data_IF_696108611417
#
_entry.id   IF_696108611417
#
_cell.length_a   1.000
_cell.length_b   1.000
_cell.length_c   1.000
_cell.angle_alpha   90.00
_cell.angle_beta   90.00
_cell.angle_gamma   90.00
#
_symmetry.space_group_name_H-M   'P 1'
#
loop_
_entity.id
_entity.type
_entity.pdbx_description
1 polymer ?
#
# COMPACT_ATOMS: atom_id res chain seq x y z
N UNK A 1 2.89 -10.92 -1.82
CA UNK A 1 1.51 -11.49 -1.55
C UNK A 1 1.69 -13.01 -0.52
N UNK A 2 -0.11 -12.82 -0.27
CA UNK A 2 -0.01 -13.38 1.27
C UNK A 2 -1.48 -14.14 0.24
N UNK A 3 -1.35 -15.63 0.68
CA UNK A 3 -1.92 -16.90 -0.05
C UNK A 3 -3.26 -16.94 1.09
N UNK A 4 -4.58 -17.09 0.77
CA UNK A 4 -5.15 -17.75 2.11
C UNK A 4 -6.32 -18.02 1.23
N UNK A 5 -7.29 -19.04 2.22
CA UNK A 5 -8.62 -19.44 1.62
C UNK A 5 -9.66 -17.98 2.32
N UNK A 6 -10.73 -18.26 1.31
CA UNK A 6 -11.39 -16.90 0.90
C UNK A 6 -12.77 -17.81 0.48
N UNK A 7 -13.82 -17.97 1.52
CA UNK A 7 -14.83 -18.77 1.09
C UNK A 7 -14.64 -20.90 0.81
N UNK A 8 -14.63 -20.58 -0.47
CA UNK A 8 -14.44 -22.05 -1.06
C UNK A 8 -13.14 -22.42 -1.74
N UNK A 9 -12.43 -21.05 -1.78
CA UNK A 9 -11.42 -20.90 -2.36
C UNK A 9 -10.08 -20.51 -2.01
N UNK A 10 -8.66 -20.87 -2.84
CA UNK A 10 -7.67 -19.82 -2.38
C UNK A 10 -7.45 -19.02 -3.31
N UNK A 11 -7.00 -17.91 -2.64
CA UNK A 11 -6.81 -16.45 -3.25
C UNK A 11 -5.44 -16.07 -2.69
N UNK A 12 -5.43 -15.34 -3.72
CA UNK A 12 -3.71 -14.80 -3.52
C UNK A 12 -3.92 -13.16 -3.09
N UNK A 13 -3.73 -12.71 -2.13
CA UNK A 13 -3.90 -11.17 -2.32
C UNK A 13 -2.53 -10.26 -2.27
N UNK A 14 -2.71 -9.39 -2.71
CA UNK A 14 -1.77 -8.47 -2.38
C UNK A 14 -1.78 -7.81 -1.41
N UNK A 15 -0.78 -7.48 -0.22
CA UNK A 15 -0.18 -6.80 1.18
C UNK A 15 0.29 -5.50 0.85
N UNK A 16 -0.89 -4.59 0.75
CA UNK A 16 -0.40 -2.95 0.59
C UNK A 16 -1.26 -2.13 1.79
N UNK A 17 0.05 -1.49 2.19
CA UNK A 17 0.15 -0.61 3.44
C UNK A 17 -0.48 0.55 2.74
N UNK A 18 -0.22 0.78 1.78
CA UNK A 18 -0.94 2.26 0.25
C UNK A 18 -2.37 1.96 0.38
N UNK A 19 -3.02 1.15 0.53
CA UNK A 19 -4.16 0.51 0.38
C UNK A 19 -5.08 0.96 1.52
N UNK A 20 -6.13 2.14 1.88
CA UNK A 20 -6.88 2.17 3.01
C UNK A 20 -8.02 0.89 2.78
N UNK A 21 -8.30 0.35 2.32
CA UNK A 21 -8.76 -0.82 2.25
C UNK A 21 -8.66 -1.65 1.77
N UNK A 22 -9.29 -3.36 2.08
CA UNK A 22 -9.56 -4.67 1.44
C UNK A 22 -10.25 -4.75 0.85
N UNK A 23 -9.92 -4.79 -0.62
CA UNK A 23 -10.47 -4.51 -2.01
C UNK A 23 -10.71 -6.30 -2.63
N UNK A 24 -11.84 -6.76 -2.78
CA UNK A 24 -12.07 -7.73 -3.36
C UNK A 24 -12.76 -7.61 -5.42
N UNK A 25 -12.01 -8.60 -5.88
CA UNK A 25 -12.91 -8.23 -7.12
C UNK A 25 -14.18 -9.01 -7.05
N UNK A 26 -15.56 -8.66 -7.80
CA UNK A 26 -16.52 -8.99 -7.98
C UNK A 26 -16.27 -10.41 -8.70
N UNK A 27 -15.63 -10.61 -9.81
CA UNK A 27 -15.24 -12.29 -9.98
C UNK A 27 -15.12 -12.88 -8.94
N UNK A 28 -14.14 -12.86 -7.94
CA UNK A 28 -13.29 -13.47 -7.09
C UNK A 28 -14.60 -13.47 -5.87
N UNK A 29 -15.72 -12.74 -5.45
CA UNK A 29 -16.77 -12.83 -4.74
C UNK A 29 -17.77 -14.02 -5.73
N UNK A 30 -18.30 -13.57 -6.85
CA UNK A 30 -18.29 -14.72 -7.29
C UNK A 30 -18.49 -16.55 -7.21
N UNK A 31 -16.75 -16.58 -7.54
CA UNK A 31 -16.17 -18.18 -7.53
C UNK A 31 -16.03 -18.41 -6.13
N UNK A 32 -16.00 -17.37 -5.13
CA UNK A 32 -15.95 -17.57 -3.44
C UNK A 32 -17.75 -17.61 -3.01
N UNK A 33 -18.30 -18.66 -3.77
CA UNK A 33 -19.47 -18.45 -3.57
C UNK A 33 -20.60 -17.40 -2.40
N UNK A 34 -19.56 -16.10 -2.33
CA UNK A 34 -20.18 -14.94 -1.53
C UNK A 34 -21.25 -14.29 -2.14
N UNK A 35 -21.56 -14.33 -3.51
CA UNK A 35 -22.32 -13.36 -3.95
C UNK A 35 -23.46 -12.91 -2.88
N UNK A 36 -24.05 -14.23 -2.58
CA UNK A 36 -25.38 -13.86 -1.43
C UNK A 36 -25.10 -12.69 0.27
N UNK A 37 -23.90 -12.81 0.40
CA UNK A 37 -23.74 -11.81 1.37
C UNK A 37 -23.27 -10.24 0.93
N UNK A 38 -23.30 -10.38 -0.63
CA UNK A 38 -23.00 -8.88 -1.03
C UNK A 38 -24.43 -7.55 -0.51
N UNK A 39 -23.68 -6.93 0.38
CA UNK A 39 -24.33 -5.69 0.61
C UNK A 39 -24.34 -4.50 -0.35
N UNK A 40 -25.05 -4.75 -1.61
CA UNK A 40 -25.28 -3.86 -2.81
C UNK A 40 -25.98 -2.12 -2.71
N UNK A 41 -25.93 -1.75 -1.11
CA UNK A 41 -26.47 -0.93 -0.94
C UNK A 41 -25.80 0.66 -1.28
N UNK A 42 -24.37 0.00 -1.31
CA UNK A 42 -23.30 1.06 -1.53
C UNK A 42 -22.48 0.90 -3.35
N UNK A 43 -23.64 1.62 -4.47
CA UNK A 43 -22.71 1.29 -5.52
C UNK A 43 -22.25 2.57 -5.50
N UNK A 44 -20.87 3.09 -6.00
CA UNK A 44 -20.00 4.58 -6.39
C UNK A 44 -19.46 4.15 -7.73
N UNK A 45 -19.16 5.10 -8.44
CA UNK A 45 -17.90 4.89 -8.76
C UNK A 45 -16.39 5.84 -8.48
N UNK A 46 -15.24 5.11 -8.80
CA UNK A 46 -14.52 6.13 -7.97
C UNK A 46 -14.15 6.37 -9.75
N UNK A 47 -14.31 7.95 -9.01
CA UNK A 47 -13.94 9.07 -9.76
C UNK A 47 -12.35 9.26 -9.43
N UNK A 48 -11.54 8.84 -10.17
CA UNK A 48 -9.87 8.88 -10.89
C UNK A 48 -10.04 9.57 -11.56
N UNK A 49 -9.39 10.94 -11.60
CA UNK A 49 -9.27 11.56 -13.12
C UNK A 49 -8.02 11.22 -14.01
N UNK A 50 -7.10 10.49 -13.27
CA UNK A 50 -6.04 9.63 -13.91
C UNK A 50 -6.55 8.54 -14.52
N UNK A 51 -7.50 7.85 -14.15
CA UNK A 51 -7.83 6.06 -14.79
C UNK A 51 -8.18 5.78 -15.69
N UNK A 52 -7.40 5.05 -16.88
CA UNK A 52 -8.07 4.46 -17.82
C UNK A 52 -9.28 3.91 -17.62
N UNK A 53 -10.02 3.49 -16.98
CA UNK A 53 -11.14 2.68 -16.52
C UNK A 53 -11.47 3.46 -15.36
N UNK A 54 -12.50 3.17 -15.19
CA UNK A 54 -13.89 3.92 -14.03
C UNK A 54 -14.01 2.95 -12.89
N UNK A 55 -12.71 1.98 -11.77
CA UNK A 55 -13.80 0.98 -11.22
C UNK A 55 -14.79 1.41 -10.40
N UNK A 56 -16.04 0.38 -10.34
CA UNK A 56 -17.55 0.67 -9.78
C UNK A 56 -17.29 -0.15 -8.54
N UNK A 57 -17.19 0.49 -7.49
CA UNK A 57 -17.88 -0.52 -6.09
C UNK A 57 -19.49 -0.98 -6.17
N UNK A 58 -19.44 -2.39 -6.08
CA UNK A 58 -20.68 -3.28 -6.32
C UNK A 58 -21.10 -3.32 -4.95
N UNK A 59 -20.56 -3.22 -4.26
CA UNK A 59 -20.90 -3.41 -2.87
C UNK A 59 -20.03 -3.33 -1.91
N UNK A 60 -20.37 -4.03 -0.69
CA UNK A 60 -19.20 -4.53 0.49
C UNK A 60 -19.86 -5.68 1.19
N UNK A 61 -18.68 -6.58 1.75
CA UNK A 61 -19.31 -7.88 2.53
C UNK A 61 -17.75 -7.81 3.84
N UNK A 62 -18.11 -8.79 4.28
CA UNK A 62 -17.91 -9.22 5.80
C UNK A 62 -17.39 -10.76 5.14
N UNK A 63 -16.31 -11.25 5.18
CA UNK A 63 -16.15 -12.29 4.93
C UNK A 63 -15.32 -13.14 5.55
N UNK A 64 -14.76 -14.39 6.51
CA UNK A 64 -13.54 -14.64 7.08
C UNK A 64 -12.71 -15.25 6.07
N UNK A 65 -11.21 -14.84 6.10
CA UNK A 65 -10.14 -15.08 5.60
C UNK A 65 -9.55 -15.98 6.27
N UNK A 66 -9.47 -16.86 6.30
CA UNK A 66 -8.51 -18.25 6.42
C UNK A 66 -7.10 -18.54 6.12
N UNK A 67 -6.14 -17.57 7.02
CA UNK A 67 -4.79 -17.75 6.71
C UNK A 67 -4.13 -18.89 7.02
N UNK A 68 -2.89 -19.25 7.11
CA UNK A 68 -2.14 -20.59 7.38
C UNK A 68 -1.84 -20.24 9.38
N UNK A 69 -1.98 -21.35 9.89
CA UNK A 69 -1.34 -21.40 11.05
C UNK A 69 -3.02 -21.20 12.25
N UNK A 70 -4.32 -21.66 10.88
CA UNK A 70 -5.08 -21.28 12.31
C UNK A 70 -5.64 -19.57 12.19
N UNK A 71 -4.77 -18.39 11.94
CA UNK A 71 -5.54 -17.47 12.10
C UNK A 71 -6.49 -17.06 10.81
N UNK A 72 -7.61 -16.32 11.44
CA UNK A 72 -9.09 -15.84 10.88
C UNK A 72 -8.72 -14.60 10.68
N UNK A 73 -9.01 -13.92 9.52
CA UNK A 73 -9.10 -12.01 9.73
C UNK A 73 -10.57 -12.20 9.13
N UNK A 74 -10.88 -11.16 9.77
CA UNK A 74 -12.16 -10.48 8.99
C UNK A 74 -12.60 -9.39 8.39
N UNK A 75 -11.52 -8.91 7.08
CA UNK A 75 -11.64 -7.82 6.72
C UNK A 75 -13.32 -7.09 6.22
N UNK A 76 -13.33 -5.78 6.07
CA UNK A 76 -14.46 -5.27 5.63
C UNK A 76 -14.06 -4.92 3.75
N UNK A 77 -14.74 -6.06 2.81
CA UNK A 77 -14.01 -5.63 2.13
C UNK A 77 -14.61 -4.82 1.23
N UNK A 78 -13.95 -4.03 0.01
CA UNK A 78 -14.80 -3.15 -1.10
C UNK A 78 -15.29 -3.55 -2.12
N UNK A 79 -15.74 -4.16 -2.55
CA UNK A 79 -16.09 -4.94 -3.83
C UNK A 79 -15.91 -4.03 -4.96
N UNK A 80 -15.11 -4.16 -5.64
CA UNK A 80 -14.79 -3.74 -7.35
C UNK A 80 -14.74 -4.27 -8.05
N UNK A 81 -15.14 -3.73 -9.30
CA UNK A 81 -15.04 -4.02 -10.69
C UNK A 81 -14.87 -3.38 -11.69
N UNK A 82 -13.63 -3.10 -12.65
CA UNK A 82 -12.20 -4.39 -12.49
C UNK A 82 -11.82 -3.71 -11.54
N UNK A 83 -10.52 -5.58 -10.72
CA UNK A 83 -9.96 -4.95 -9.74
C UNK A 83 -8.92 -6.17 -9.46
N UNK A 84 -7.79 -6.27 -8.52
CA UNK A 84 -7.72 -7.19 -7.63
C UNK A 84 -7.78 -7.43 -6.33
N UNK A 85 -7.43 -8.91 -5.69
CA UNK A 85 -7.24 -8.80 -4.65
C UNK A 85 -6.36 -8.43 -3.48
N UNK A 86 -6.86 -7.40 -2.93
CA UNK A 86 -5.96 -6.69 -2.07
C UNK A 86 -6.42 -6.63 -0.42
N UNK A 87 -5.52 -6.69 0.36
CA UNK A 87 -5.22 -6.33 1.92
C UNK A 87 -4.96 -5.33 1.85
N UNK A 88 -5.85 -4.39 2.46
CA UNK A 88 -5.41 -3.16 2.94
C UNK A 88 -5.29 -3.16 4.22
N UNK A 89 -5.13 -1.64 4.96
CA UNK A 89 -5.17 -1.37 6.24
C UNK A 89 -5.94 -1.02 7.29
N UNK A 90 -7.18 -1.80 6.77
CA UNK A 90 -8.52 -1.77 7.65
C UNK A 90 -7.67 -3.17 8.53
N UNK A 91 -7.30 -3.88 7.76
CA UNK A 91 -7.01 -5.59 8.14
C UNK A 91 -5.82 -5.38 9.09
N UNK A 92 -4.85 -4.42 8.30
CA UNK A 92 -3.53 -4.04 9.66
C UNK A 92 -3.80 -3.26 10.86
N UNK A 93 -4.76 -2.45 10.78
CA UNK A 93 -4.64 -1.98 11.79
C UNK A 93 -6.18 -2.23 12.81
N UNK A 94 -7.25 -3.79 12.51
CA UNK A 94 -8.00 -4.51 12.94
C UNK A 94 -7.24 -5.23 13.88
N UNK A 95 -5.81 -5.99 13.30
CA UNK A 95 -4.96 -7.15 13.96
C UNK A 95 -3.50 -6.78 14.31
N UNK A 96 -3.98 -5.17 15.12
CA UNK A 96 -2.30 -4.85 15.41
C UNK A 96 -0.85 -5.21 14.93
N UNK A 97 -1.38 -4.93 13.54
CA UNK A 97 0.21 -4.90 12.60
C UNK A 97 1.23 -4.13 13.06
N UNK A 98 2.30 -4.53 13.20
CA UNK A 98 3.68 -4.01 13.40
C UNK A 98 4.43 -3.59 11.88
N UNK A 99 4.88 -2.18 11.90
CA UNK A 99 6.28 -2.45 10.85
C UNK A 99 7.69 -2.26 11.94
N UNK A 100 8.76 -3.05 10.85
CA UNK A 100 9.61 -2.82 11.62
C UNK A 100 11.02 -3.12 10.67
N UNK A 101 11.98 -1.84 11.21
CA UNK A 101 13.13 -2.29 10.52
C UNK A 101 14.11 -3.35 11.37
N UNK A 102 14.57 -4.60 10.50
CA UNK A 102 14.68 -5.62 11.97
C UNK A 102 14.68 -5.81 13.11
N UNK A 103 15.18 -6.87 13.87
CA UNK A 103 14.59 -7.18 15.28
C UNK A 103 14.46 -6.43 16.25
N UNK A 104 15.98 -4.92 16.02
CA UNK A 104 16.74 -4.73 17.32
C UNK A 104 16.59 -3.32 17.21
N UNK A 105 15.61 -2.43 16.53
CA UNK A 105 15.64 -1.19 16.16
C UNK A 105 14.25 -0.84 16.23
N UNK A 106 13.72 1.02 15.44
CA UNK A 106 12.27 0.98 16.57
C UNK A 106 10.90 0.62 15.64
N UNK A 107 10.47 -0.14 16.41
CA UNK A 107 8.90 -0.50 16.08
C UNK A 107 8.14 0.48 15.46
N UNK A 108 7.45 0.66 14.19
CA UNK A 108 6.15 1.29 14.18
C UNK A 108 4.90 0.95 14.00
N UNK A 109 3.78 1.21 15.10
CA UNK A 109 2.69 0.42 15.68
C UNK A 109 2.00 1.03 14.54
N UNK A 110 1.39 0.48 13.55
CA UNK A 110 -0.34 0.57 13.26
C UNK A 110 -1.24 1.08 14.28
N UNK A 111 -1.18 2.00 14.42
CA UNK A 111 -2.19 1.82 15.62
C UNK A 111 -3.52 2.51 15.30
N UNK A 112 -4.60 1.25 16.35
CA UNK A 112 -5.81 1.46 15.89
C UNK A 112 -6.25 3.07 16.60
N UNK A 113 -7.06 3.64 15.59
CA UNK A 113 -7.66 4.61 16.36
C UNK A 113 -8.56 4.42 17.94
N UNK A 114 -8.24 4.92 19.23
CA UNK A 114 -9.09 4.59 20.27
C UNK A 114 -10.45 4.36 20.08
N UNK A 115 -10.91 5.01 19.05
CA UNK A 115 -12.85 4.90 18.87
C UNK A 115 -12.59 4.92 17.12
N UNK A 116 -12.58 3.57 16.27
CA UNK A 116 -12.80 3.28 15.52
C UNK A 116 -14.81 3.13 15.40
N UNK A 117 -15.49 3.88 15.25
CA UNK A 117 -16.75 4.11 14.74
C UNK A 117 -16.63 3.06 13.33
N UNK A 118 -17.15 2.27 12.91
CA UNK A 118 -16.85 1.45 11.77
C UNK A 118 -17.09 1.94 10.34
N UNK A 119 -17.05 2.73 10.02
CA UNK A 119 -17.34 3.79 9.17
C UNK A 119 -16.28 4.56 8.51
N UNK A 120 -14.94 4.83 9.33
CA UNK A 120 -13.51 5.45 8.65
C UNK A 120 -12.72 4.31 8.04
N UNK A 121 -12.48 4.39 6.75
CA UNK A 121 -11.21 4.23 5.86
C UNK A 121 -9.82 4.21 6.77
N UNK A 122 -9.44 3.05 7.23
CA UNK A 122 -7.61 3.20 7.91
C UNK A 122 -7.21 4.26 6.88
N UNK A 123 -6.16 5.20 7.58
CA UNK A 123 -5.19 5.85 6.82
C UNK A 123 -3.82 5.23 6.10
N UNK A 124 -3.46 5.16 4.93
CA UNK A 124 -2.25 4.91 4.81
C UNK A 124 -0.85 5.06 5.52
N UNK A 125 0.07 4.39 5.78
CA UNK A 125 1.19 4.82 6.45
C UNK A 125 1.79 5.36 6.18
N UNK A 126 1.75 6.71 6.57
CA UNK A 126 2.71 7.83 6.10
C UNK A 126 4.39 8.07 7.15
N UNK A 127 5.05 8.47 6.55
CA UNK A 127 6.53 8.82 7.16
C UNK A 127 6.76 10.28 6.81
N UNK A 128 8.00 10.94 7.79
CA UNK A 128 8.94 11.57 7.45
C UNK A 128 10.22 10.67 6.88
N UNK A 129 10.63 11.48 5.50
CA UNK A 129 12.20 10.52 5.10
C UNK A 129 12.76 11.98 4.54
N UNK A 130 14.06 11.93 4.51
CA UNK A 130 14.81 12.78 3.88
C UNK A 130 15.34 12.20 2.17
N UNK A 131 15.11 13.15 1.58
CA UNK A 131 15.76 12.51 0.19
C UNK A 131 16.71 13.76 -0.37
N UNK A 132 18.20 12.66 -0.83
CA UNK A 132 19.42 13.35 -1.22
C UNK A 132 19.75 12.94 -2.62
N UNK A 133 20.06 13.94 -3.52
CA UNK A 133 20.99 13.52 -4.89
C UNK A 133 22.05 13.09 -4.34
N UNK A 134 22.86 13.62 -3.26
CA UNK A 134 24.40 12.95 -2.90
C UNK A 134 24.49 13.25 -1.36
N UNK A 135 25.21 12.59 -0.46
CA UNK A 135 25.06 12.25 0.87
C UNK A 135 26.03 13.37 1.58
N UNK A 136 26.68 14.06 0.81
CA UNK A 136 27.26 15.86 0.96
C UNK A 136 26.65 16.65 0.91
N UNK A 137 25.44 16.49 0.36
CA UNK A 137 24.47 17.98 0.03
C UNK A 137 23.71 17.54 1.10
N UNK A 138 23.14 18.95 1.83
CA UNK A 138 21.58 19.03 1.93
C UNK A 138 20.47 18.25 1.41
N UNK A 139 19.79 17.29 1.68
CA UNK A 139 18.76 16.67 1.59
C UNK A 139 17.26 17.71 1.59
N UNK A 140 16.38 16.98 1.14
CA UNK A 140 14.98 17.40 1.52
C UNK A 140 13.76 15.96 2.38
N UNK A 141 13.44 17.36 2.92
CA UNK A 141 12.64 16.34 4.25
C UNK A 141 10.81 16.20 3.17
N UNK A 142 10.83 14.92 2.95
CA UNK A 142 9.50 14.93 2.75
C UNK A 142 8.32 13.92 3.05
N UNK A 143 7.43 13.84 3.15
CA UNK A 143 6.14 13.16 3.58
C UNK A 143 5.81 12.25 2.35
N UNK A 144 6.21 10.46 2.97
CA UNK A 144 6.09 9.40 1.90
C UNK A 144 5.35 8.83 2.62
N UNK A 145 4.62 8.03 1.30
CA UNK A 145 3.84 6.62 1.82
C UNK A 145 4.19 5.87 2.09
N UNK A 146 4.69 4.31 2.75
CA UNK A 146 4.60 3.60 2.62
C UNK A 146 3.62 2.77 2.33
N UNK A 147 4.35 1.71 0.91
CA UNK A 147 3.16 1.31 -0.04
C UNK A 147 4.11 -0.40 -0.63
N UNK A 148 3.27 -1.19 0.39
CA UNK A 148 3.98 -2.44 -0.01
C UNK A 148 3.43 -2.93 -1.57
N UNK A 149 2.16 -2.63 -1.29
CA UNK A 149 1.76 -2.75 -3.02
C UNK A 149 2.59 -2.32 -4.42
N UNK A 150 2.80 -1.11 -4.05
CA UNK A 150 3.69 -0.50 -4.95
C UNK A 150 5.06 -1.09 -5.14
N UNK A 151 5.51 -1.69 -6.32
CA UNK A 151 6.65 -2.35 -6.99
C UNK A 151 8.15 -0.97 -6.83
N UNK A 152 7.61 0.17 -6.82
CA UNK A 152 8.66 1.30 -6.95
C UNK A 152 8.54 2.21 -6.01
N UNK A 153 9.39 2.85 -5.73
CA UNK A 153 9.38 4.29 -4.96
C UNK A 153 8.70 5.82 -6.26
N UNK A 154 7.64 6.35 -5.76
CA UNK A 154 7.87 7.77 -6.61
C UNK A 154 8.06 8.98 -6.36
N UNK A 155 8.47 10.11 -6.63
CA UNK A 155 8.32 11.15 -6.56
C UNK A 155 7.72 12.36 -7.41
N UNK A 156 7.57 13.36 -7.24
CA UNK A 156 6.85 14.49 -8.07
C UNK A 156 8.10 15.15 -8.80
N UNK A 157 7.64 15.53 -10.11
CA UNK A 157 8.79 16.37 -10.44
C UNK A 157 9.19 17.64 -10.10
N UNK A 158 8.12 18.01 -9.19
CA UNK A 158 8.50 19.29 -8.10
C UNK A 158 9.97 19.10 -6.81
N UNK A 159 9.47 17.74 -6.28
CA UNK A 159 10.50 17.04 -5.53
C UNK A 159 11.53 17.15 -5.86
N UNK A 160 11.48 16.25 -7.18
CA UNK A 160 13.02 16.19 -7.83
C UNK A 160 13.70 17.21 -8.04
N UNK A 161 13.37 18.14 -8.78
CA UNK A 161 13.71 19.75 -9.11
C UNK A 161 14.31 20.51 -7.40
N UNK A 162 13.28 20.18 -6.46
CA UNK A 162 13.79 20.84 -5.40
C UNK A 162 15.26 20.43 -4.44
N UNK A 163 15.21 19.28 -4.62
CA UNK A 163 16.20 18.08 -4.65
C UNK A 163 17.24 17.57 -5.38
N UNK A 164 17.20 18.94 -6.81
CA UNK A 164 18.43 18.34 -7.67
C UNK A 164 18.77 17.49 -8.22
N UNK A 165 17.77 16.04 -8.01
CA UNK A 165 17.96 15.24 -8.63
C UNK A 165 18.19 15.41 -10.28
N UNK A 166 19.01 14.35 -10.91
CA UNK A 166 19.01 14.02 -11.89
C UNK A 166 18.20 13.26 -12.62
N UNK A 167 17.41 13.86 -13.54
CA UNK A 167 16.52 12.82 -14.18
C UNK A 167 16.85 12.33 -15.22
N UNK A 168 16.90 10.81 -15.61
CA UNK A 168 16.82 10.56 -16.40
C UNK A 168 15.73 10.38 -17.29
N UNK A 169 15.42 11.28 -18.69
CA UNK A 169 14.05 10.86 -19.23
C UNK A 169 14.18 9.25 -19.57
N UNK A 170 12.86 9.02 -19.74
CA UNK A 170 12.51 6.93 -20.60
C UNK A 170 12.80 7.39 -21.81
N UNK A 171 13.33 6.59 -22.29
CA UNK A 171 13.69 6.10 -23.71
C UNK A 171 12.55 6.03 -24.87
N UNK A 172 12.43 6.22 -26.40
CA UNK A 172 11.15 6.15 -26.76
C UNK A 172 10.58 4.82 -26.96
N UNK A 173 11.37 3.67 -26.44
CA UNK A 173 11.09 2.56 -26.30
C UNK A 173 10.72 1.86 -24.90
N UNK A 174 11.00 2.50 -23.57
CA UNK A 174 10.38 2.68 -22.66
C UNK A 174 8.99 2.90 -22.39
N UNK A 175 7.56 2.54 -22.05
CA UNK A 175 6.40 2.41 -22.02
C UNK A 175 6.73 4.06 -20.89
N UNK A 176 6.12 5.13 -21.05
CA UNK A 176 6.18 6.23 -20.36
C UNK A 176 5.16 6.33 -18.95
N UNK A 177 4.61 5.06 -19.20
CA UNK A 177 3.22 4.68 -18.25
C UNK A 177 3.81 3.96 -16.82
N UNK A 178 2.97 3.79 -15.89
CA UNK A 178 2.81 2.93 -15.06
C UNK A 178 1.50 2.69 -14.78
N UNK A 179 1.20 0.92 -14.66
CA UNK A 179 0.18 0.63 -14.21
C UNK A 179 0.13 0.88 -13.00
N UNK A 180 -1.84 1.33 -12.49
CA UNK A 180 -1.80 1.38 -11.45
C UNK A 180 -3.18 0.34 -11.36
N UNK A 181 -3.43 0.56 -9.65
CA UNK A 181 -4.75 -0.40 -9.67
C UNK A 181 -6.36 0.08 -10.44
N UNK A 182 -6.58 1.63 -10.83
CA UNK A 182 -7.25 2.25 -11.61
C UNK A 182 -6.99 2.46 -13.05
N UNK A 183 -5.63 2.21 -13.48
CA UNK A 183 -5.42 2.19 -14.92
C UNK A 183 -3.76 2.16 -15.40
N UNK A 184 -3.37 4.14 -15.54
CA UNK A 184 -2.02 4.27 -15.97
C UNK A 184 -1.57 5.69 -15.25
N UNK A 185 -0.01 6.05 -14.92
CA UNK A 185 0.06 7.21 -14.75
C UNK A 185 1.19 7.87 -15.68
N UNK A 186 1.44 8.70 -15.92
CA UNK A 186 2.55 9.10 -17.12
C UNK A 186 4.01 9.56 -16.06
N UNK A 187 4.80 8.69 -16.36
CA UNK A 187 6.13 9.54 -15.88
C UNK A 187 6.88 10.49 -16.83
N UNK A 188 7.79 11.49 -16.01
CA UNK A 188 8.59 12.21 -16.98
C UNK A 188 9.67 11.05 -17.20
N UNK A 189 10.65 10.39 -16.06
CA UNK A 189 11.72 9.70 -16.11
C UNK A 189 12.14 9.03 -14.86
N UNK A 190 13.64 8.72 -14.54
CA UNK A 190 13.31 8.17 -13.58
C UNK A 190 15.03 8.75 -12.73
N UNK A 191 15.46 8.65 -11.33
CA UNK A 191 16.31 9.60 -10.78
C UNK A 191 17.15 8.58 -10.40
N UNK A 192 18.25 8.87 -9.58
CA UNK A 192 18.54 8.15 -8.40
C UNK A 192 18.74 8.96 -7.19
N UNK A 193 18.45 8.34 -5.88
CA UNK A 193 18.59 9.39 -4.77
C UNK A 193 19.14 8.48 -3.55
N UNK A 194 19.73 9.42 -2.72
CA UNK A 194 19.89 8.69 -1.21
C UNK A 194 18.41 8.42 -0.79
N UNK A 195 17.95 7.81 -0.23
CA UNK A 195 16.97 8.32 0.80
C UNK A 195 17.30 7.41 2.18
N UNK A 196 16.98 8.37 3.30
CA UNK A 196 17.12 8.17 4.70
C UNK A 196 15.83 8.00 5.14
N UNK A 197 15.64 7.00 5.80
CA UNK A 197 14.68 6.60 6.93
C UNK A 197 14.64 5.74 8.09
N UNK A 198 14.17 6.25 8.93
CA UNK A 198 14.65 5.59 10.81
C UNK A 198 16.38 5.47 10.95
N UNK A 199 16.98 6.48 10.39
CA UNK A 199 18.56 6.73 10.52
C UNK A 199 19.08 5.47 9.65
N UNK A 200 18.49 4.68 8.95
CA UNK A 200 18.94 3.77 7.61
C UNK A 200 18.87 4.98 6.56
N UNK A 201 20.26 4.71 5.65
CA UNK A 201 20.48 5.19 4.55
C UNK A 201 20.47 4.32 3.13
N UNK A 202 19.83 4.16 1.93
CA UNK A 202 19.66 3.04 1.15
C UNK A 202 20.13 4.26 -0.45
N UNK A 203 20.13 3.86 -0.95
CA UNK A 203 20.31 3.99 -2.34
C UNK A 203 19.36 3.54 -3.08
N UNK A 204 18.33 4.35 -3.91
CA UNK A 204 17.42 3.91 -4.70
C UNK A 204 17.07 4.41 -5.88
N UNK A 205 15.88 4.14 -7.16
CA UNK A 205 15.89 4.26 -7.98
C UNK A 205 14.27 4.81 -8.04
N UNK A 206 14.12 6.21 -8.05
CA UNK A 206 12.81 6.86 -8.11
C UNK A 206 12.48 7.14 -9.11
N UNK A 207 10.99 6.95 -9.40
CA UNK A 207 10.19 6.90 -10.50
C UNK A 207 9.89 8.60 -10.16
N UNK A 208 9.30 9.28 -11.27
CA UNK A 208 9.31 10.88 -11.30
C UNK A 208 8.32 11.08 -12.24
N UNK A 209 7.45 11.32 -11.76
CA UNK A 209 5.65 11.23 -12.17
C UNK A 209 5.61 13.03 -12.25
N UNK A 210 4.89 13.77 -13.41
CA UNK A 210 4.30 15.15 -13.82
C UNK A 210 3.44 15.49 -13.18
N UNK A 211 2.34 14.65 -12.41
CA UNK A 211 1.62 15.34 -11.38
C UNK A 211 1.28 13.91 -10.64
N UNK A 212 1.63 14.19 -9.07
CA UNK A 212 1.16 13.94 -7.83
C UNK A 212 2.22 14.57 -6.87
N UNK A 213 1.46 15.11 -5.61
CA UNK A 213 1.94 15.89 -4.57
C UNK A 213 2.20 14.79 -3.61
N UNK A 214 2.59 13.62 -3.60
CA UNK A 214 2.69 12.66 -2.36
C UNK A 214 4.08 11.59 -2.52
N UNK A 215 5.10 11.61 -2.21
CA UNK A 215 6.23 10.62 -2.40
C UNK A 215 5.86 9.20 -1.89
N UNK A 216 6.40 8.13 -2.46
CA UNK A 216 5.78 7.07 -2.36
C UNK A 216 6.95 5.91 -2.32
N UNK A 217 7.63 5.27 -0.86
CA UNK A 217 8.24 4.45 -0.52
C UNK A 217 8.00 2.85 -1.23
N UNK A 218 7.89 2.50 -2.30
CA UNK A 218 7.52 1.33 -2.71
C UNK A 218 8.36 0.07 -2.15
N UNK A 219 8.19 -1.29 -2.46
CA UNK A 219 8.48 -3.01 -1.88
C UNK A 219 9.87 -2.78 -2.22
N UNK A 220 10.32 -1.86 -2.72
CA UNK A 220 12.11 -2.33 -3.79
C UNK A 220 13.06 -1.60 -2.79
N UNK A 221 12.63 -0.34 -2.34
CA UNK A 221 12.88 0.31 -0.81
C UNK A 221 13.02 -0.28 0.19
N UNK A 222 11.89 -0.45 0.31
CA UNK A 222 11.13 -1.45 1.75
C UNK A 222 11.88 -2.41 2.19
N UNK A 223 12.55 -3.61 0.75
CA UNK A 223 12.95 -4.51 1.14
C UNK A 223 14.56 -4.12 1.73
N UNK A 224 15.19 -3.25 0.88
CA UNK A 224 16.06 -2.76 1.14
C UNK A 224 16.70 -2.04 2.53
N UNK A 225 15.30 -1.74 3.51
CA UNK A 225 15.42 -1.21 4.16
C UNK A 225 15.18 -2.53 5.45
N UNK A 226 14.98 -3.70 5.17
CA UNK A 226 14.99 -5.32 5.58
C UNK A 226 13.66 -4.30 6.01
N UNK A 227 12.21 -4.42 5.67
CA UNK A 227 11.13 -3.84 6.57
C UNK A 227 10.33 -4.77 6.81
N UNK A 228 9.74 -5.01 7.74
CA UNK A 228 9.43 -6.60 8.19
C UNK A 228 7.53 -5.99 9.10
N UNK A 229 6.85 -6.27 8.47
CA UNK A 229 5.35 -6.82 8.69
C UNK A 229 4.98 -7.43 9.69
N UNK A 230 4.49 -7.68 10.89
CA UNK A 230 4.20 -8.59 12.22
C UNK A 230 3.09 -8.31 12.41
N UNK A 231 2.07 -9.05 12.55
CA UNK A 231 0.97 -9.45 13.09
C UNK A 231 1.54 -9.48 15.09
N UNK A 232 1.19 -8.64 15.59
CA UNK A 232 1.30 -8.46 16.93
C UNK A 232 0.35 -9.59 17.70
N UNK A 233 0.90 -10.74 17.91
CA UNK A 233 -0.27 -11.42 18.70
C UNK A 233 -0.22 -11.21 20.26
N UNK A 234 -1.33 -10.51 20.57
CA UNK A 234 -1.21 -10.47 22.02
C UNK A 234 -1.33 -11.75 22.66
N UNK A 235 -0.22 -11.88 23.33
CA UNK A 235 0.42 -12.80 24.29
C UNK A 235 -0.88 -12.01 26.04
N UNK A 236 -1.36 -13.07 25.94
CA UNK A 236 -2.38 -12.62 27.22
C UNK A 236 -1.45 -12.90 28.45
N UNK A 237 -1.09 -11.92 29.05
CA UNK A 237 -0.22 -11.82 30.65
C UNK A 237 -1.26 -12.50 31.08
N UNK A 238 -1.21 -14.30 31.20
CA UNK A 238 -1.48 -14.97 32.28
C UNK A 238 -1.27 -14.26 33.51
N UNK A 239 -2.46 -13.23 33.95
CA UNK A 239 -2.40 -12.68 35.53
C UNK A 239 -2.62 -13.91 36.42
N UNK A 240 -1.03 -14.09 36.93
CA UNK A 240 -0.44 -14.98 37.83
C UNK A 240 -0.84 -14.57 39.41
#
# INVERSE_FOLDING_TARGET
MLRARLGLMEVDFLVDTGANASILPYDCVTRCGLTHHLDQSLRARLLNTVAEYQPTIRGRLRAQLHCSNGVVLEPFWVVLDPGIPILGMDVFTGYNCALSINSTHPKMFIQRPLRQNAARLANPVNVNCLIQSDLQQAGQTEWATLDTGSSCCFVSHTVAQQTRLTIIPLSSQTSSRIHTITGTAQMVGYAFAYLTFLGKVIHVRLCVKEHQDEAIIGLDALLALRLNMNFCVEEEEEET
#
